data_IF_388051347210
#
_entry.id   IF_388051347210
#
_cell.length_a   1.000
_cell.length_b   1.000
_cell.length_c   1.000
_cell.angle_alpha   90.00
_cell.angle_beta   90.00
_cell.angle_gamma   90.00
#
_symmetry.space_group_name_H-M   'P 1'
#
loop_
_entity.id
_entity.type
_entity.pdbx_description
1 polymer ?
#
# COMPACT_ATOMS: atom_id res chain seq x y z
N UNK A 1 -7.75 -2.20 -21.36
CA UNK A 1 -7.71 -1.50 -20.20
C UNK A 1 -5.86 -1.35 -20.01
N UNK A 2 -5.43 -0.87 -19.58
CA UNK A 2 -4.15 -0.42 -19.11
C UNK A 2 -3.56 -0.21 -17.74
N UNK A 3 -2.77 -0.86 -16.55
CA UNK A 3 -2.88 -0.88 -15.10
C UNK A 3 -1.61 -0.81 -14.88
N UNK A 4 -1.19 -0.29 -14.12
CA UNK A 4 0.37 0.25 -13.29
C UNK A 4 -0.23 -0.36 -11.99
N UNK A 5 0.89 -1.14 -11.33
CA UNK A 5 0.85 -1.59 -10.05
C UNK A 5 2.28 -0.96 -9.27
N UNK A 6 2.26 0.31 -8.46
CA UNK A 6 3.52 0.51 -7.87
C UNK A 6 3.73 -0.64 -6.78
N UNK A 7 4.76 -1.16 -6.19
CA UNK A 7 5.57 -2.04 -5.16
C UNK A 7 5.25 -3.13 -5.85
N UNK A 8 5.12 -3.41 -7.27
CA UNK A 8 4.48 -4.57 -7.69
C UNK A 8 4.94 -5.90 -7.49
N UNK A 9 6.32 -5.86 -7.05
CA UNK A 9 7.24 -6.75 -6.44
C UNK A 9 7.33 -7.02 -5.43
N UNK A 10 6.58 -6.12 -4.32
CA UNK A 10 6.32 -6.60 -3.40
C UNK A 10 5.57 -7.66 -2.64
N UNK A 11 4.95 -7.80 -1.67
CA UNK A 11 4.30 -9.08 -1.53
C UNK A 11 2.89 -8.97 -2.01
N UNK A 12 2.09 -7.44 -1.41
CA UNK A 12 0.84 -7.65 -1.83
C UNK A 12 0.63 -7.24 -3.50
N UNK A 13 1.69 -6.45 -4.20
CA UNK A 13 1.54 -6.04 -5.34
C UNK A 13 1.68 -6.96 -6.47
N UNK A 14 2.50 -7.76 -5.64
CA UNK A 14 2.74 -9.30 -6.91
C UNK A 14 1.50 -9.93 -6.83
N UNK A 15 1.06 -10.12 -5.62
CA UNK A 15 -0.14 -10.69 -5.30
C UNK A 15 -1.49 -10.22 -6.44
N UNK A 16 -1.59 -9.26 -6.18
CA UNK A 16 -2.54 -7.98 -7.37
C UNK A 16 -2.24 -7.97 -8.73
N UNK A 17 -1.16 -8.18 -8.87
CA UNK A 17 -0.80 -8.31 -10.15
C UNK A 17 -0.67 -9.66 -10.73
N UNK A 18 -0.39 -10.76 -10.25
CA UNK A 18 -0.84 -12.36 -10.47
C UNK A 18 -2.30 -12.22 -10.53
N UNK A 19 -3.10 -11.99 -9.79
CA UNK A 19 -4.53 -11.97 -9.81
C UNK A 19 -5.29 -11.67 -11.01
N UNK A 20 -5.00 -10.23 -11.16
CA UNK A 20 -5.95 -9.29 -12.21
C UNK A 20 -4.89 -10.16 -13.37
N UNK A 21 -4.00 -10.61 -13.89
CA UNK A 21 -3.64 -11.37 -15.05
C UNK A 21 -4.08 -11.97 -15.23
N UNK A 22 -4.38 -13.11 -14.34
CA UNK A 22 -5.25 -14.24 -14.57
C UNK A 22 -7.09 -14.28 -14.92
N UNK A 23 -7.11 -13.11 -13.74
CA UNK A 23 -8.52 -12.71 -13.96
C UNK A 23 -9.52 -11.98 -15.21
N UNK A 24 -8.01 -11.03 -15.51
CA UNK A 24 -8.84 -9.75 -16.84
C UNK A 24 -8.15 -9.72 -17.87
N UNK A 25 -8.21 -11.10 -18.63
CA UNK A 25 -7.92 -11.54 -20.13
C UNK A 25 -6.84 -10.48 -20.99
N UNK A 26 -8.22 -9.01 -20.97
CA UNK A 26 -7.90 -7.96 -21.75
C UNK A 26 -7.55 -6.98 -21.21
N UNK A 27 -6.27 -6.83 -20.34
CA UNK A 27 -6.27 -6.03 -19.68
C UNK A 27 -4.48 -5.98 -19.27
N UNK A 28 -4.05 -4.98 -19.92
CA UNK A 28 -2.26 -4.95 -19.62
C UNK A 28 -2.13 -4.97 -18.58
N UNK A 29 -1.16 -5.47 -18.05
CA UNK A 29 -0.58 -4.69 -16.17
C UNK A 29 0.75 -4.93 -16.31
N UNK A 30 1.45 -3.88 -16.16
CA UNK A 30 2.66 -3.43 -15.66
C UNK A 30 3.14 -3.00 -13.72
N UNK A 31 3.88 -3.19 -13.50
CA UNK A 31 4.75 -3.39 -12.08
C UNK A 31 5.80 -1.77 -12.21
N UNK A 32 5.33 -1.22 -11.34
CA UNK A 32 6.84 -0.40 -10.79
C UNK A 32 7.40 -0.79 -9.83
N UNK A 33 8.75 -1.37 -9.60
CA UNK A 33 9.50 -1.33 -8.17
C UNK A 33 10.90 -1.48 -8.67
N UNK A 34 11.42 -0.67 -7.47
CA UNK A 34 12.93 -0.57 -7.66
C UNK A 34 13.65 -1.80 -7.02
N UNK A 35 13.04 -3.03 -6.55
CA UNK A 35 13.45 -4.20 -6.68
C UNK A 35 14.18 -3.93 -5.03
N UNK A 36 14.29 -2.71 -4.23
CA UNK A 36 14.91 -3.15 -2.98
C UNK A 36 14.83 -3.93 -1.79
N UNK A 37 13.50 -4.25 -1.79
CA UNK A 37 13.28 -4.86 -0.82
C UNK A 37 13.90 -6.85 -0.77
N UNK A 38 13.98 -7.42 -0.03
CA UNK A 38 14.16 -8.66 0.39
C UNK A 38 13.16 -9.52 -0.52
N UNK A 39 13.17 -10.45 -1.30
CA UNK A 39 12.43 -11.58 -1.96
C UNK A 39 11.54 -10.44 -2.93
N UNK A 40 11.83 -9.13 -3.71
CA UNK A 40 11.40 -8.18 -4.58
C UNK A 40 11.65 -9.29 -6.09
N UNK A 41 12.93 -9.72 -5.76
CA UNK A 41 13.62 -10.71 -7.30
C UNK A 41 13.27 -11.43 -7.37
N UNK A 42 12.42 -12.48 -6.56
CA UNK A 42 11.81 -13.70 -6.57
C UNK A 42 10.36 -13.50 -7.09
N UNK A 43 10.24 -12.35 -6.52
CA UNK A 43 8.38 -11.97 -6.87
C UNK A 43 8.43 -11.52 -8.58
N UNK A 44 9.46 -10.98 -9.03
CA UNK A 44 9.98 -10.08 -10.32
C UNK A 44 9.73 -11.25 -11.09
N UNK A 45 10.49 -12.26 -10.38
CA UNK A 45 10.61 -13.71 -11.60
C UNK A 45 9.10 -14.38 -11.97
N UNK A 46 8.76 -14.40 -10.89
CA UNK A 46 7.42 -15.02 -10.98
C UNK A 46 5.83 -14.00 -11.90
N UNK A 47 6.29 -12.68 -11.33
CA UNK A 47 5.94 -11.61 -12.38
C UNK A 47 6.15 -12.11 -14.16
N UNK A 48 7.59 -12.30 -14.05
CA UNK A 48 7.69 -12.27 -15.44
C UNK A 48 6.89 -13.45 -16.46
N UNK A 49 7.28 -14.82 -15.63
CA UNK A 49 6.45 -15.88 -15.95
C UNK A 49 4.88 -15.44 -16.71
N UNK A 50 4.66 -14.81 -15.82
CA UNK A 50 2.71 -14.03 -16.24
C UNK A 50 3.02 -13.10 -17.70
N UNK A 51 4.08 -12.61 -17.73
CA UNK A 51 4.47 -11.41 -18.90
C UNK A 51 3.89 -10.72 -18.39
N UNK A 52 4.43 -10.08 -17.25
CA UNK A 52 4.00 -8.94 -16.63
C UNK A 52 5.29 -7.88 -16.29
N UNK A 53 5.99 -6.62 -17.16
CA UNK A 53 7.04 -5.92 -17.27
C UNK A 53 6.89 -5.51 -15.82
N UNK A 54 8.00 -5.43 -15.27
CA UNK A 54 8.31 -4.11 -14.21
C UNK A 54 9.43 -2.51 -15.46
N UNK A 55 8.50 -2.45 -14.22
CA UNK A 55 9.80 -1.09 -15.02
C UNK A 55 10.63 -0.61 -12.91
N UNK A 56 12.02 -0.78 -13.46
CA UNK A 56 13.02 -0.49 -12.25
C UNK A 56 12.84 0.95 -12.14
N UNK A 57 12.15 1.47 -11.60
CA UNK A 57 11.97 2.43 -11.17
C UNK A 57 12.40 2.83 -9.87
N UNK A 58 12.41 3.95 -8.52
CA UNK A 58 12.39 4.36 -7.50
C UNK A 58 10.94 5.39 -7.95
N UNK A 59 9.98 4.99 -6.81
CA UNK A 59 8.86 5.89 -6.65
C UNK A 59 9.03 7.70 -5.99
N UNK A 60 10.36 7.61 -6.28
CA UNK A 60 10.40 9.41 -5.72
C UNK A 60 11.23 9.68 -7.08
N UNK A 61 10.92 8.88 -8.13
CA UNK A 61 11.83 10.06 -9.16
C UNK A 61 10.86 10.03 -9.95
N UNK A 62 10.20 10.94 -10.12
CA UNK A 62 9.03 11.85 -10.55
C UNK A 62 9.67 12.21 -12.24
N UNK A 63 10.79 12.24 -12.69
CA UNK A 63 11.22 12.55 -14.09
C UNK A 63 11.06 11.46 -14.92
N UNK A 64 11.08 10.14 -14.30
CA UNK A 64 11.28 8.71 -14.97
C UNK A 64 10.07 8.60 -14.92
N UNK A 65 8.74 8.44 -13.41
CA UNK A 65 7.79 8.39 -13.58
C UNK A 65 6.83 9.16 -14.66
N UNK A 66 6.93 10.11 -15.21
CA UNK A 66 6.53 11.00 -15.95
C UNK A 66 6.07 10.51 -17.43
N UNK A 67 7.35 9.98 -17.94
CA UNK A 67 7.92 9.31 -19.04
C UNK A 67 7.52 7.86 -19.39
N UNK A 68 6.43 7.46 -18.23
CA UNK A 68 5.60 5.93 -18.73
C UNK A 68 4.64 6.58 -19.43
N UNK A 69 3.99 5.25 -20.01
CA UNK A 69 3.15 5.04 -20.59
C UNK A 69 1.99 5.64 -20.09
N UNK A 70 0.75 5.87 -20.56
CA UNK A 70 -0.75 6.23 -19.94
C UNK A 70 -1.36 5.17 -19.80
N UNK A 71 -1.58 4.87 -18.16
CA UNK A 71 -2.46 4.00 -17.67
C UNK A 71 -4.45 4.72 -17.55
N UNK A 72 -5.10 3.67 -17.34
CA UNK A 72 -6.11 3.77 -17.03
C UNK A 72 -6.43 3.60 -15.25
N UNK A 73 -5.76 2.73 -14.83
CA UNK A 73 -5.94 2.54 -14.05
C UNK A 73 -4.92 2.67 -12.86
N UNK A 74 -4.31 2.95 -11.69
CA UNK A 74 -2.84 3.12 -10.91
C UNK A 74 -3.84 2.30 -9.87
N UNK A 75 -2.66 1.18 -8.78
CA UNK A 75 -3.35 0.92 -8.07
C UNK A 75 -1.84 0.72 -6.95
N UNK A 76 -1.70 1.56 -6.12
CA UNK A 76 -0.32 2.27 -5.38
C UNK A 76 -0.49 1.17 -4.23
N UNK A 77 0.24 0.39 -4.41
CA UNK A 77 0.58 -0.74 -3.19
C UNK A 77 2.32 -0.50 -2.51
N UNK A 78 2.61 0.70 -3.09
CA UNK A 78 4.44 1.22 -2.59
C UNK A 78 4.35 1.64 -1.73
N UNK A 79 5.07 1.27 -0.20
CA UNK A 79 5.31 2.05 1.10
C UNK A 79 6.54 1.01 1.60
N UNK A 80 7.11 2.00 2.40
CA UNK A 80 8.00 1.68 3.46
C UNK A 80 7.01 1.59 5.08
N UNK A 81 6.34 -0.11 4.76
CA UNK A 81 5.76 -0.28 6.32
C UNK A 81 6.21 -0.67 7.58
N UNK A 82 7.12 -0.55 7.62
CA UNK A 82 7.99 -1.00 9.37
C UNK A 82 8.35 0.04 9.85
N UNK A 83 7.96 -0.27 11.51
CA UNK A 83 7.42 0.87 12.52
C UNK A 83 9.01 0.86 13.22
N UNK A 84 9.72 0.01 13.06
CA UNK A 84 10.85 -0.06 13.66
C UNK A 84 11.68 0.80 12.61
N UNK A 85 11.65 0.64 11.47
CA UNK A 85 12.36 1.73 10.15
C UNK A 85 12.13 2.62 10.08
N UNK A 86 10.60 3.47 10.99
CA UNK A 86 10.62 4.66 10.68
C UNK A 86 11.01 5.49 11.74
N UNK A 87 11.92 4.87 12.95
CA UNK A 87 12.70 5.24 13.86
C UNK A 87 13.73 5.17 13.68
N UNK A 88 14.55 4.60 12.92
CA UNK A 88 15.57 4.39 12.38
C UNK A 88 16.03 5.41 11.09
N UNK A 89 15.24 5.56 10.50
CA UNK A 89 15.56 5.91 8.70
C UNK A 89 14.11 6.47 8.59
N UNK A 90 13.60 7.86 9.30
CA UNK A 90 12.47 8.45 8.83
C UNK A 90 12.16 9.73 7.70
N UNK A 91 13.47 9.40 7.07
CA UNK A 91 13.53 10.51 5.70
C UNK A 91 13.07 9.31 4.93
N UNK A 92 13.44 7.75 4.72
CA UNK A 92 12.85 6.91 3.09
C UNK A 92 11.41 6.49 4.19
N UNK A 93 11.08 6.88 4.95
CA UNK A 93 9.61 6.17 5.24
C UNK A 93 8.68 7.80 4.59
N UNK A 94 9.10 8.96 5.09
CA UNK A 94 8.48 10.06 4.46
C UNK A 94 8.49 9.88 2.81
N UNK A 95 9.69 9.52 2.53
CA UNK A 95 9.86 10.23 0.63
C UNK A 95 9.46 9.07 0.10
N UNK A 96 9.37 7.64 0.42
CA UNK A 96 8.42 6.48 -0.09
C UNK A 96 7.22 6.95 0.19
N UNK A 97 6.59 7.14 1.24
CA UNK A 97 5.11 7.10 1.77
C UNK A 97 4.34 7.90 1.14
N UNK A 98 4.86 9.45 1.16
CA UNK A 98 4.05 10.56 1.08
C UNK A 98 4.68 11.18 0.09
N UNK A 99 6.01 12.04 -0.73
CA UNK A 99 6.24 11.74 -1.90
C UNK A 99 6.06 11.02 -2.70
N UNK A 100 6.60 9.57 -2.50
CA UNK A 100 6.35 8.93 -3.68
C UNK A 100 4.45 8.61 -4.26
N UNK A 101 3.32 8.49 -3.09
CA UNK A 101 2.14 8.77 -3.48
C UNK A 101 2.29 10.39 -4.39
N UNK A 102 2.87 11.23 -3.39
CA UNK A 102 2.36 12.33 -4.26
C UNK A 102 2.87 12.29 -5.68
N UNK A 103 4.39 12.14 -6.15
CA UNK A 103 3.97 11.45 -7.67
C UNK A 103 3.54 11.00 -8.42
N UNK A 104 2.54 9.37 -7.58
CA UNK A 104 1.94 8.76 -8.39
C UNK A 104 0.55 9.46 -8.66
N UNK A 105 0.23 10.60 -7.75
CA UNK A 105 -0.71 11.53 -7.40
C UNK A 105 -1.17 12.64 -9.30
N UNK A 106 0.73 12.94 -9.37
CA UNK A 106 0.45 14.18 -10.30
C UNK A 106 0.65 12.87 -11.57
N UNK A 107 0.66 11.80 -11.76
CA UNK A 107 1.22 11.00 -12.52
C UNK A 107 -0.21 10.57 -13.35
N UNK A 108 -1.04 10.20 -12.03
CA UNK A 108 -2.47 9.38 -12.43
C UNK A 108 -3.33 11.15 -12.85
N UNK A 109 -3.52 12.34 -12.39
CA UNK A 109 -3.83 13.16 -12.98
C UNK A 109 -3.15 13.63 -14.44
N UNK A 110 -2.04 13.50 -14.78
CA UNK A 110 -1.71 13.41 -16.06
C UNK A 110 -1.87 12.39 -17.12
N UNK A 111 -2.44 11.46 -16.04
CA UNK A 111 -2.75 10.66 -17.34
C UNK A 111 -4.18 10.26 -17.67
N UNK A 112 -4.91 11.08 -16.59
CA UNK A 112 -6.86 10.90 -16.20
C UNK A 112 -6.82 9.72 -15.63
N UNK A 113 -5.95 8.83 -15.15
CA UNK A 113 -6.32 7.71 -14.34
C UNK A 113 -7.28 7.57 -13.27
N UNK A 114 -8.03 6.64 -13.28
CA UNK A 114 -8.46 6.12 -11.53
C UNK A 114 -7.06 5.61 -10.90
N UNK A 115 -7.69 6.02 -9.20
CA UNK A 115 -6.78 5.24 -8.21
C UNK A 115 -7.12 4.38 -7.44
N UNK A 116 -6.55 3.79 -7.05
CA UNK A 116 -6.62 2.38 -5.89
C UNK A 116 -5.88 2.82 -5.11
N UNK A 117 -5.45 3.06 -3.92
CA UNK A 117 -4.21 3.25 -2.40
C UNK A 117 -4.46 2.36 -1.56
N UNK A 118 -3.44 1.94 -1.35
CA UNK A 118 -3.44 0.94 -0.08
C UNK A 118 -2.66 1.86 1.33
N UNK A 119 -3.54 2.07 1.84
CA UNK A 119 -3.63 2.71 2.87
C UNK A 119 -3.44 1.61 4.18
N UNK A 120 -4.08 2.07 5.24
CA UNK A 120 -3.63 0.91 6.60
C UNK A 120 -4.63 1.19 8.01
N UNK A 121 -4.65 0.43 8.63
CA UNK A 121 -5.72 0.68 10.08
C UNK A 121 -4.76 1.14 10.79
N UNK A 122 -3.31 1.65 10.55
CA UNK A 122 -2.51 2.55 11.49
C UNK A 122 -2.53 4.26 11.15
N UNK A 123 -3.83 4.59 10.61
CA UNK A 123 -4.14 5.60 10.84
C UNK A 123 -5.66 6.38 11.67
N UNK A 124 -5.35 5.09 12.26
CA UNK A 124 -6.67 5.46 13.67
C UNK A 124 -6.28 5.64 14.75
N UNK A 125 -6.50 6.33 15.35
CA UNK A 125 -6.24 7.30 16.68
C UNK A 125 -5.71 6.03 17.50
N UNK A 126 -4.70 5.72 18.04
CA UNK A 126 -3.99 5.14 18.83
C UNK A 126 -5.22 5.14 20.54
N UNK A 127 -5.30 6.43 20.40
CA UNK A 127 -6.20 6.98 22.26
C UNK A 127 -7.17 6.27 21.84
N UNK A 128 -8.09 6.69 20.83
CA UNK A 128 -9.54 6.13 20.73
C UNK A 128 -9.48 5.05 20.74
N UNK A 129 -9.00 3.85 20.09
CA UNK A 129 -8.79 2.59 20.43
C UNK A 129 -8.72 2.28 21.71
N UNK A 130 -7.57 2.59 22.33
CA UNK A 130 -7.51 2.39 23.79
C UNK A 130 -8.65 2.29 24.64
N UNK A 131 -9.35 3.65 24.50
CA UNK A 131 -10.11 4.37 25.23
C UNK A 131 -11.86 2.49 24.90
N UNK A 132 -11.81 3.03 23.48
CA UNK A 132 -12.83 2.00 23.17
C UNK A 132 -12.51 0.10 23.95
N UNK A 133 -11.20 -0.42 23.58
CA UNK A 133 -11.09 -1.10 24.37
C UNK A 133 -11.32 -1.20 26.14
N UNK A 134 -10.75 -0.37 26.52
CA UNK A 134 -11.13 -0.01 28.13
C UNK A 134 -12.74 0.02 28.46
N UNK A 135 -13.27 1.27 27.80
CA UNK A 135 -14.17 1.02 28.11
C UNK A 135 -15.49 -0.47 27.38
N UNK A 136 -15.16 -1.13 27.10
CA UNK A 136 -15.67 -2.61 26.97
C UNK A 136 -14.86 -3.56 28.09
N UNK A 137 -15.83 -3.92 28.99
CA UNK A 137 -15.37 -4.79 29.94
C UNK A 137 -15.00 -6.25 29.63
N UNK A 138 -13.67 -6.44 29.61
CA UNK A 138 -13.47 -7.80 29.01
C UNK A 138 -13.79 -8.64 28.98
N UNK A 139 -15.04 -9.03 29.82
CA UNK A 139 -15.93 -10.31 30.36
C UNK A 139 -17.22 -10.29 29.36
N UNK A 140 -17.80 -9.71 28.43
CA UNK A 140 -18.57 -9.36 27.75
C UNK A 140 -18.28 -9.83 25.97
N UNK A 141 -18.75 -10.91 25.47
CA UNK A 141 -18.54 -11.42 24.56
C UNK A 141 -18.39 -9.88 23.27
N UNK A 142 -17.44 -10.21 22.33
CA UNK A 142 -17.14 -9.09 21.34
C UNK A 142 -18.45 -9.11 20.43
N UNK A 143 -20.14 -8.79 20.81
CA UNK A 143 -21.24 -9.31 19.94
C UNK A 143 -21.28 -7.65 19.90
N UNK A 144 -20.32 -6.52 19.96
CA UNK A 144 -21.10 -5.25 20.02
C UNK A 144 -20.92 -4.98 18.42
N UNK A 145 -22.09 -4.94 17.58
CA UNK A 145 -21.97 -3.91 16.25
C UNK A 145 -21.37 -2.46 16.12
N UNK A 146 -20.48 -1.93 17.26
CA UNK A 146 -19.42 -1.02 16.76
C UNK A 146 -18.05 -1.64 16.21
N UNK A 147 -18.67 -1.86 15.10
CA UNK A 147 -17.01 -1.82 14.00
C UNK A 147 -16.58 -0.31 13.70
N UNK A 148 -15.02 -0.83 13.64
CA UNK A 148 -14.00 0.27 13.54
C UNK A 148 -14.24 0.41 12.25
N UNK A 149 -15.03 1.52 11.63
CA UNK A 149 -15.01 1.72 10.13
C UNK A 149 -14.06 2.94 9.70
N UNK A 150 -14.94 3.43 8.34
CA UNK A 150 -14.30 4.29 8.17
C UNK A 150 -14.29 5.80 8.67
N UNK A 151 -15.46 6.12 9.66
CA UNK A 151 -15.43 7.24 10.60
C UNK A 151 -14.79 7.36 11.42
N UNK A 152 -13.84 6.30 11.95
CA UNK A 152 -13.32 5.93 13.19
C UNK A 152 -12.66 7.22 13.27
N UNK A 153 -12.25 7.40 14.45
CA UNK A 153 -11.16 9.06 14.84
C UNK A 153 -9.88 8.27 14.24
N UNK A 154 -9.26 9.66 13.37
CA UNK A 154 -8.05 9.95 13.03
C UNK A 154 -7.23 11.18 13.37
N UNK A 155 -7.40 11.55 14.28
CA UNK A 155 -7.50 13.23 15.05
C UNK A 155 -5.56 12.68 15.56
N UNK A 156 -5.83 11.77 16.31
CA UNK A 156 -4.95 11.69 17.25
C UNK A 156 -3.15 11.03 16.36
N UNK A 157 -1.91 11.25 16.72
CA UNK A 157 -0.40 10.55 16.21
C UNK A 157 -0.93 9.07 16.53
N UNK A 158 -0.79 8.56 15.92
CA UNK A 158 -0.14 6.76 15.72
C UNK A 158 1.32 6.60 15.60
N UNK A 159 1.61 6.64 14.41
CA UNK A 159 3.24 6.69 13.85
C UNK A 159 3.42 7.61 12.63
N UNK A 160 4.65 7.34 12.42
CA UNK A 160 5.29 8.28 11.66
C UNK A 160 5.11 7.69 10.22
N UNK A 161 4.66 6.12 9.87
CA UNK A 161 3.73 5.47 9.09
C UNK A 161 2.61 5.73 8.72
N UNK A 162 1.92 5.65 9.96
CA UNK A 162 0.32 6.19 10.18
C UNK A 162 0.37 7.45 9.69
N UNK A 163 1.16 8.53 9.91
CA UNK A 163 1.23 9.76 9.06
C UNK A 163 1.12 10.10 8.33
N UNK A 164 1.93 9.23 7.59
CA UNK A 164 1.79 9.27 6.08
C UNK A 164 0.93 8.59 5.73
N UNK A 165 0.67 7.93 5.93
CA UNK A 165 -0.43 7.14 4.98
C UNK A 165 -2.20 7.94 5.09
N UNK A 166 -2.24 8.72 6.54
CA UNK A 166 -3.25 9.42 6.35
C UNK A 166 -3.26 10.78 5.60
N UNK A 167 -1.92 11.24 5.79
CA UNK A 167 -1.54 12.35 4.66
C UNK A 167 -1.75 12.20 3.18
N UNK A 168 -1.35 10.58 2.82
CA UNK A 168 -1.81 10.28 1.49
C UNK A 168 -2.92 10.30 1.13
N UNK A 169 -4.31 10.01 2.10
CA UNK A 169 -5.38 10.30 1.48
C UNK A 169 -6.04 11.11 1.90
N UNK A 170 -5.51 12.20 2.64
CA UNK A 170 -5.30 13.94 2.22
C UNK A 170 -5.57 14.26 1.30
N UNK A 171 -4.08 13.68 0.53
CA UNK A 171 -3.89 14.40 -0.84
C UNK A 171 -4.30 13.82 -1.89
N UNK A 172 -4.64 12.20 -1.93
CA UNK A 172 -6.03 11.88 -2.57
C UNK A 172 -6.89 12.50 -2.77
N UNK A 173 -7.93 12.76 -1.88
CA UNK A 173 -8.74 13.71 -1.68
C UNK A 173 -8.88 15.10 -2.42
N UNK A 174 -7.94 15.80 -1.75
CA UNK A 174 -8.11 16.96 -3.03
C UNK A 174 -7.39 16.85 -4.26
N UNK A 175 -6.10 16.28 -4.14
CA UNK A 175 -5.81 15.87 -6.26
C UNK A 175 -7.48 15.59 -6.86
N UNK A 176 -8.44 14.87 -6.47
CA UNK A 176 -9.62 14.11 -6.66
C UNK A 176 -10.91 15.07 -6.72
N UNK A 177 -10.51 15.67 -5.44
CA UNK A 177 -12.04 16.57 -5.33
C UNK A 177 -12.53 17.09 -7.16
N UNK A 178 -11.97 17.89 -7.77
CA UNK A 178 -12.74 18.66 -8.60
C UNK A 178 -12.10 17.49 -10.19
N UNK A 179 -12.08 16.54 -10.15
CA UNK A 179 -11.26 15.44 -10.90
C UNK A 179 -12.80 14.77 -10.85
N UNK A 180 -12.80 14.03 -13.08
CA UNK A 180 -13.92 13.31 -13.14
C UNK A 180 -13.46 11.88 -13.00
N UNK A 181 -11.84 11.33 -12.72
CA UNK A 181 -11.48 10.29 -12.16
C UNK A 181 -12.04 9.86 -10.77
N UNK A 182 -11.80 8.66 -10.52
CA UNK A 182 -12.20 7.86 -9.26
C UNK A 182 -11.17 7.47 -8.70
N UNK A 183 -11.53 7.73 -7.51
CA UNK A 183 -10.21 6.93 -6.57
C UNK A 183 -11.37 6.00 -5.36
N UNK A 184 -10.50 5.03 -4.46
CA UNK A 184 -10.56 3.95 -3.64
C UNK A 184 -9.48 4.02 -2.61
N UNK A 185 -9.90 3.91 -1.66
CA UNK A 185 -8.89 4.37 -0.21
C UNK A 185 -8.97 2.89 0.53
N UNK A 186 -8.36 1.57 0.62
CA UNK A 186 -8.33 0.53 1.45
C UNK A 186 -7.70 1.12 2.76
N UNK A 187 -8.05 0.72 3.66
CA UNK A 187 -7.09 0.79 4.92
C UNK A 187 -7.36 -0.85 5.48
N UNK A 188 -6.36 -1.39 5.37
CA UNK A 188 -6.08 -2.81 5.74
C UNK A 188 -5.47 -2.58 7.08
N UNK A 189 -6.32 -3.80 7.79
CA UNK A 189 -5.36 -4.25 9.09
C UNK A 189 -4.16 -4.74 8.20
N UNK A 190 -3.68 -6.25 9.62
CA UNK A 190 -2.32 -7.12 9.35
C UNK A 190 -2.51 -7.79 7.90
N UNK A 191 -1.81 -8.00 6.98
CA UNK A 191 -2.14 -8.70 6.15
C UNK A 191 -1.04 -9.92 6.10
N UNK A 192 -1.39 -11.48 5.66
CA UNK A 192 -0.49 -12.41 5.55
C UNK A 192 -0.91 -13.23 4.57
N UNK A 193 0.08 -13.93 3.99
CA UNK A 193 0.00 -14.67 3.20
C UNK A 193 0.91 -15.34 1.96
N UNK A 194 0.66 -15.84 1.25
CA UNK A 194 1.59 -16.87 0.29
C UNK A 194 2.33 -15.43 -0.92
N UNK A 195 3.97 -15.48 -0.89
CA UNK A 195 4.52 -15.15 -1.84
C UNK A 195 5.12 -14.04 -0.64
N UNK A 196 4.89 -13.10 0.58
CA UNK A 196 6.00 -12.68 1.64
C UNK A 196 6.39 -13.20 1.88
N UNK A 197 7.78 -12.44 1.86
CA UNK A 197 9.19 -12.50 2.53
C UNK A 197 9.33 -11.96 4.28
N UNK A 198 9.06 -12.72 5.09
CA UNK A 198 8.94 -12.32 6.38
C UNK A 198 10.06 -11.84 6.83
N UNK A 199 10.55 -10.93 7.47
CA UNK A 199 11.35 -10.25 8.89
C UNK A 199 11.10 -10.09 9.79
N UNK A 200 11.53 -10.07 10.99
CA UNK A 200 11.61 -9.95 12.40
C UNK A 200 10.57 -8.15 12.75
N UNK A 201 10.97 -7.34 11.46
CA UNK A 201 9.48 -6.36 12.04
C UNK A 201 8.65 -6.56 11.14
N UNK A 202 8.77 -7.15 10.13
CA UNK A 202 7.57 -7.11 9.38
C UNK A 202 7.39 -8.75 8.92
N UNK A 203 5.50 -9.27 8.61
CA UNK A 203 5.36 -10.27 8.15
C UNK A 203 5.77 -12.00 8.70
N UNK A 204 5.45 -11.41 10.31
CA UNK A 204 5.94 -12.51 11.27
C UNK A 204 5.24 -13.91 11.19
N UNK A 205 4.27 -14.00 10.48
CA UNK A 205 3.12 -15.05 10.45
C UNK A 205 4.23 -16.02 9.23
N UNK A 206 4.29 -15.61 8.35
CA UNK A 206 5.75 -16.04 7.38
C UNK A 206 6.76 -16.16 7.89
N UNK A 207 7.65 -15.83 8.89
CA UNK A 207 9.11 -16.09 9.32
C UNK A 207 8.43 -17.02 10.49
N UNK A 208 7.39 -16.74 11.23
CA UNK A 208 7.42 -18.10 11.90
C UNK A 208 6.75 -19.42 11.26
N UNK A 209 6.41 -19.70 10.74
CA UNK A 209 6.43 -20.84 9.73
C UNK A 209 7.42 -20.94 9.18
N UNK A 210 8.53 -20.48 8.59
CA UNK A 210 10.09 -20.57 8.05
C UNK A 210 10.76 -21.04 9.45
N UNK A 211 10.44 -21.10 10.47
CA UNK A 211 11.25 -20.81 11.80
C UNK A 211 10.78 -22.53 12.26
N UNK A 212 9.89 -22.77 11.75
CA UNK A 212 9.30 -24.15 12.59
C UNK A 212 9.03 -25.61 11.84
N UNK A 213 9.86 -25.07 10.53
CA UNK A 213 9.96 -25.99 8.98
C UNK A 213 11.55 -26.28 8.97
#
# INVERSE_FOLDING_TARGET
>A
MKILITGGCGFVGSNIASFLKKNLKKANIWSLDNLSRRGSKINLDRLKKLKIKNFKININDYNRIKTLPKFNLIIDCCAEPAIERSKKDPDLVFKTNLVGTFNILKKSVKDKSNLIFLSSSRVYSIKNLRDLVKKKNLNKSITTKKVIGEYFPTSEASSLYGFTKLSSEKLIREFFYQSKQKYLINRFGVIAGPWQFGKQDQGFVTLWVAKHL
#
